data_IF_536747100469
#
_entry.id   IF_536747100469
#
_cell.length_a   1.000
_cell.length_b   1.000
_cell.length_c   1.000
_cell.angle_alpha   90.00
_cell.angle_beta   90.00
_cell.angle_gamma   90.00
#
_symmetry.space_group_name_H-M   'P 1'
#
loop_
_entity.id
_entity.type
_entity.pdbx_description
1 polymer ?
#
# COMPACT_ATOMS: atom_id res chain seq x y z
N UNK A 1 -31.68 10.23 6.83
CA UNK A 1 -30.74 9.29 7.80
C UNK A 1 -29.85 8.80 6.94
N UNK A 2 -29.12 8.88 6.28
CA UNK A 2 -28.12 7.68 5.57
C UNK A 2 -27.29 6.41 6.51
N UNK A 3 -28.17 5.33 6.88
CA UNK A 3 -27.62 4.35 7.58
C UNK A 3 -26.51 3.45 6.91
N UNK A 4 -25.33 3.50 7.13
CA UNK A 4 -23.80 3.24 6.93
C UNK A 4 -23.31 2.43 7.67
N UNK A 5 -22.91 1.16 6.55
CA UNK A 5 -22.39 0.04 7.51
C UNK A 5 -20.64 0.20 7.38
N UNK A 6 -20.39 -0.12 8.19
CA UNK A 6 -18.63 0.19 8.43
C UNK A 6 -18.17 -1.46 8.02
N UNK A 7 -17.18 -1.63 6.93
CA UNK A 7 -16.56 -3.20 6.85
C UNK A 7 -15.15 -2.95 6.42
N UNK A 8 -14.64 -4.18 6.79
CA UNK A 8 -12.98 -3.96 7.10
C UNK A 8 -12.77 -4.77 5.78
N UNK A 9 -11.83 -4.19 5.00
CA UNK A 9 -11.25 -5.40 3.95
C UNK A 9 -9.72 -5.29 3.90
N UNK A 10 -9.36 -6.23 4.36
CA UNK A 10 -7.72 -7.03 4.74
C UNK A 10 -7.30 -8.21 4.22
N UNK A 11 -5.89 -8.32 4.00
CA UNK A 11 -5.58 -9.50 3.20
C UNK A 11 -4.75 -9.98 4.09
N UNK A 12 -4.56 -12.03 4.05
CA UNK A 12 -3.98 -12.28 4.90
C UNK A 12 -2.96 -13.48 3.97
N UNK A 13 -2.04 -14.19 4.73
CA UNK A 13 -1.21 -14.93 4.33
C UNK A 13 -0.47 -14.93 3.40
N UNK A 14 -0.48 -13.55 2.75
CA UNK A 14 0.95 -13.10 1.67
C UNK A 14 2.06 -13.66 2.19
N UNK A 15 3.09 -14.65 1.71
CA UNK A 15 4.56 -14.53 1.53
C UNK A 15 5.28 -13.57 1.86
N UNK A 16 5.68 -13.23 3.21
CA UNK A 16 6.51 -11.68 3.16
C UNK A 16 8.00 -12.57 3.20
N UNK A 17 8.82 -12.04 3.31
CA UNK A 17 10.13 -11.78 3.19
C UNK A 17 10.99 -10.54 3.70
N UNK A 18 12.61 -10.70 3.50
CA UNK A 18 13.18 -9.54 3.91
C UNK A 18 13.70 -8.83 2.88
N UNK A 19 13.30 -7.33 1.97
CA UNK A 19 13.03 -6.46 1.28
C UNK A 19 14.79 -5.95 0.83
N UNK A 20 15.51 -6.63 1.44
CA UNK A 20 16.63 -6.75 0.64
C UNK A 20 17.49 -8.05 -0.14
N UNK A 21 16.64 -9.49 0.92
CA UNK A 21 17.31 -10.48 0.48
C UNK A 21 16.29 -11.03 -0.47
N UNK A 22 14.83 -11.26 -0.29
CA UNK A 22 14.28 -11.84 -1.49
C UNK A 22 13.03 -11.15 -1.88
N UNK A 23 13.44 -9.65 -2.30
CA UNK A 23 12.77 -8.65 -3.04
C UNK A 23 12.69 -9.06 -4.86
N UNK A 24 13.80 -9.73 -5.01
CA UNK A 24 13.83 -10.39 -6.20
C UNK A 24 12.51 -11.69 -6.51
N UNK A 25 12.21 -12.01 -5.54
CA UNK A 25 11.08 -13.00 -5.72
C UNK A 25 9.73 -12.77 -6.21
N UNK A 26 9.38 -11.48 -6.87
CA UNK A 26 8.16 -11.19 -6.72
C UNK A 26 6.83 -11.44 -6.36
N UNK A 27 7.35 -10.97 -4.90
CA UNK A 27 6.22 -11.95 -3.47
C UNK A 27 5.36 -10.63 -3.90
N UNK A 28 3.93 -10.30 -3.65
CA UNK A 28 3.14 -9.42 -3.39
C UNK A 28 3.47 -8.49 -2.10
N UNK A 29 3.00 -7.48 -1.97
CA UNK A 29 3.29 -6.69 -1.11
C UNK A 29 1.80 -5.76 -0.88
N UNK A 30 1.41 -6.48 0.13
CA UNK A 30 0.02 -6.21 1.04
C UNK A 30 -0.46 -4.63 0.72
N UNK A 31 0.27 -3.90 1.35
CA UNK A 31 0.35 -2.56 0.65
C UNK A 31 -0.28 -1.76 -0.22
N UNK A 32 0.94 -2.47 -0.98
CA UNK A 32 0.76 -2.16 -2.95
C UNK A 32 -1.07 -2.75 -3.43
N UNK A 33 -1.43 -3.67 -2.58
CA UNK A 33 -2.51 -4.63 -3.42
C UNK A 33 -3.20 -4.03 -2.85
N UNK A 34 -3.48 -3.63 -1.69
CA UNK A 34 -4.37 -2.81 -0.81
C UNK A 34 -4.99 -1.76 -1.83
N UNK A 35 -3.65 -0.49 -1.94
CA UNK A 35 -4.35 0.68 -3.15
C UNK A 35 -5.09 0.31 -4.09
N UNK A 36 -4.65 -1.20 -4.71
CA UNK A 36 -5.34 -1.56 -6.48
C UNK A 36 -6.64 -1.79 -6.07
N UNK A 37 -6.84 -3.00 -5.10
CA UNK A 37 -8.50 -2.89 -4.19
C UNK A 37 -8.51 -2.01 -4.51
N UNK A 38 -8.51 -0.56 -3.38
CA UNK A 38 -9.67 0.32 -3.20
C UNK A 38 -9.53 1.43 -4.42
N UNK A 39 -8.87 1.18 -5.49
CA UNK A 39 -9.05 1.51 -6.98
C UNK A 39 -9.94 1.58 -7.50
N UNK A 40 -9.76 -0.24 -7.48
CA UNK A 40 -10.72 -0.64 -8.69
C UNK A 40 -12.27 -1.01 -8.16
N UNK A 41 -12.63 -0.77 -6.41
CA UNK A 41 -13.76 -0.41 -5.74
C UNK A 41 -14.46 0.59 -6.04
N UNK A 42 -13.52 1.77 -6.16
CA UNK A 42 -14.15 2.95 -6.33
C UNK A 42 -14.51 3.26 -7.64
N UNK A 43 -14.20 2.16 -8.67
CA UNK A 43 -15.49 2.10 -10.17
C UNK A 43 -16.61 1.51 -10.10
N UNK A 44 -16.26 0.61 -8.43
CA UNK A 44 -17.79 -0.48 -8.48
C UNK A 44 -18.66 0.09 -7.88
N UNK A 45 -18.78 0.73 -6.89
CA UNK A 45 -19.41 1.27 -5.74
C UNK A 45 -19.09 2.54 -5.17
N UNK A 46 -19.73 3.26 -4.22
CA UNK A 46 -19.10 4.50 -3.44
C UNK A 46 -18.96 3.40 -2.27
N UNK A 47 -18.00 4.54 -1.71
CA UNK A 47 -17.47 4.21 -0.52
C UNK A 47 -16.79 5.66 0.00
N UNK A 48 -16.50 5.41 1.58
CA UNK A 48 -15.90 6.50 2.50
C UNK A 48 -14.92 5.66 3.04
N UNK A 49 -13.61 6.14 2.97
CA UNK A 49 -12.10 5.64 3.76
C UNK A 49 -12.17 6.14 5.10
N UNK A 50 -12.22 5.22 6.14
CA UNK A 50 -11.70 5.57 7.50
C UNK A 50 -10.53 5.58 8.13
N UNK A 51 -9.64 4.48 7.30
CA UNK A 51 -8.70 4.46 7.54
C UNK A 51 -7.80 3.35 6.85
N UNK A 52 -6.39 3.21 6.80
CA UNK A 52 -5.37 1.92 5.81
C UNK A 52 -4.51 1.91 7.13
N UNK A 53 -3.99 0.80 7.09
CA UNK A 53 -2.91 -0.06 7.65
C UNK A 53 -2.44 -1.12 7.41
N UNK A 54 -0.89 -1.29 7.35
CA UNK A 54 -0.16 -2.30 6.58
C UNK A 54 1.22 -2.48 7.45
N UNK A 55 1.59 -3.90 7.29
CA UNK A 55 3.16 -3.15 7.94
C UNK A 55 3.62 -3.27 9.38
N UNK A 56 4.63 -3.78 9.74
CA UNK A 56 5.19 -3.44 10.87
C UNK A 56 6.66 -3.02 11.19
N UNK A 57 7.10 -3.30 10.28
CA UNK A 57 8.90 -3.13 9.26
C UNK A 57 8.47 -2.37 7.96
N UNK A 58 9.88 -1.57 7.78
CA UNK A 58 9.93 -0.99 6.87
C UNK A 58 11.03 -2.09 6.01
N UNK A 59 11.81 -3.00 6.68
CA UNK A 59 12.47 -3.62 5.46
C UNK A 59 11.74 -4.93 5.54
N UNK A 60 10.73 -5.37 6.11
CA UNK A 60 10.04 -6.58 5.82
C UNK A 60 8.76 -6.43 4.32
N UNK A 61 8.78 -7.19 3.17
CA UNK A 61 7.74 -7.37 2.68
C UNK A 61 6.51 -7.10 3.24
N UNK A 62 5.47 -6.79 3.01
CA UNK A 62 4.42 -5.98 3.60
C UNK A 62 3.39 -7.40 3.18
N UNK A 63 2.73 -8.42 4.80
CA UNK A 63 2.19 -9.62 4.68
C UNK A 63 0.79 -9.29 4.71
N UNK A 64 -0.12 -8.27 5.34
CA UNK A 64 -1.06 -7.93 5.81
C UNK A 64 -1.36 -6.34 5.67
N UNK A 65 -2.70 -5.99 4.94
CA UNK A 65 -3.09 -4.39 4.96
C UNK A 65 -4.87 -4.79 5.27
N UNK A 66 -5.44 -3.46 5.57
CA UNK A 66 -6.21 -3.52 6.45
C UNK A 66 -6.43 -1.82 5.89
N UNK A 67 -8.16 -2.07 5.27
CA UNK A 67 -8.56 -0.99 5.01
C UNK A 67 -9.92 -0.85 5.46
N UNK A 68 -10.30 0.23 6.64
CA UNK A 68 -11.76 0.29 7.03
C UNK A 68 -12.39 1.58 6.19
N UNK A 69 -13.76 1.04 5.80
CA UNK A 69 -14.72 1.61 4.85
C UNK A 69 -15.73 1.71 5.30
N UNK A 70 -16.34 2.82 4.94
CA UNK A 70 -17.84 3.40 5.18
C UNK A 70 -18.73 2.91 3.65
N UNK A 71 -19.88 2.19 3.58
CA UNK A 71 -20.55 2.17 2.68
C UNK A 71 -21.73 1.75 3.25
N UNK A 72 -23.01 2.51 2.07
CA UNK A 72 -24.72 1.85 2.02
C UNK A 72 -24.61 0.78 2.19
N UNK A 73 -25.41 0.19 3.07
CA UNK A 73 -26.31 -1.16 3.50
C UNK A 73 -26.43 -2.13 2.28
N UNK A 74 -26.77 -0.84 1.12
CA UNK A 74 -27.51 -1.87 0.43
C UNK A 74 -26.20 -1.92 -0.94
N UNK A 75 -24.88 -1.67 -0.66
CA UNK A 75 -23.54 -1.47 -1.15
C UNK A 75 -22.78 -2.72 -0.97
N UNK A 76 -23.18 -3.12 0.64
CA UNK A 76 -22.44 -4.29 1.26
C UNK A 76 -21.96 -5.60 0.10
N UNK A 77 -22.87 -5.98 -0.10
CA UNK A 77 -22.95 -7.34 -1.06
C UNK A 77 -21.63 -7.13 -2.63
N UNK A 78 -22.26 -5.78 -3.01
CA UNK A 78 -21.40 -5.17 -4.53
C UNK A 78 -19.73 -5.65 -3.77
N UNK A 79 -19.64 -5.04 -2.14
CA UNK A 79 -17.98 -5.05 -1.69
C UNK A 79 -17.70 -6.56 -1.66
N UNK A 80 -18.37 -7.26 -1.67
CA UNK A 80 -18.36 -8.81 -1.29
C UNK A 80 -17.80 -9.39 -2.40
N UNK A 81 -18.43 -9.30 -3.25
CA UNK A 81 -18.64 -9.53 -4.87
C UNK A 81 -17.16 -9.07 -5.29
N UNK A 82 -17.13 -8.12 -5.15
CA UNK A 82 -15.68 -7.57 -5.86
C UNK A 82 -14.64 -8.20 -4.81
N UNK A 83 -14.39 -7.87 -3.71
CA UNK A 83 -13.45 -8.94 -2.89
C UNK A 83 -13.42 -10.17 -3.18
N UNK A 84 -14.50 -11.24 -3.50
CA UNK A 84 -14.37 -12.65 -4.09
C UNK A 84 -13.55 -12.30 -5.77
N UNK A 85 -13.81 -11.73 -6.01
CA UNK A 85 -13.41 -11.62 -7.86
C UNK A 85 -11.86 -11.49 -7.88
N UNK A 86 -11.30 -9.97 -6.85
CA UNK A 86 -9.99 -9.38 -6.91
C UNK A 86 -9.31 -10.72 -6.40
N UNK A 87 -9.37 -11.76 -5.28
CA UNK A 87 -9.24 -12.65 -4.67
C UNK A 87 -8.82 -13.87 -5.58
N UNK A 88 -9.59 -14.10 -6.55
CA UNK A 88 -9.62 -14.87 -7.63
C UNK A 88 -8.30 -14.34 -8.74
N UNK A 89 -8.50 -13.16 -9.31
CA UNK A 89 -7.62 -13.22 -10.05
C UNK A 89 -6.12 -12.82 -9.48
N UNK A 90 -6.26 -12.34 -8.11
CA UNK A 90 -5.00 -12.64 -7.86
C UNK A 90 -4.36 -13.56 -7.49
N UNK A 91 -4.83 -14.15 -7.39
CA UNK A 91 -3.96 -16.34 -6.92
C UNK A 91 -3.87 -16.68 -8.30
N UNK A 92 -4.75 -16.21 -9.31
CA UNK A 92 -3.98 -16.27 -10.92
C UNK A 92 -2.68 -16.04 -11.22
N UNK A 93 -2.76 -14.35 -10.78
CA UNK A 93 -1.58 -13.63 -11.12
C UNK A 93 -0.10 -13.21 -10.24
N UNK A 94 -0.56 -14.42 -9.30
CA UNK A 94 0.65 -14.16 -8.21
C UNK A 94 1.00 -16.27 -8.11
N UNK A 95 0.44 -16.87 -8.85
CA UNK A 95 0.57 -18.13 -9.00
C UNK A 95 1.96 -19.20 -9.17
N UNK A 96 2.68 -19.10 -8.18
CA UNK A 96 4.19 -20.06 -7.73
C UNK A 96 4.74 -18.80 -7.22
N UNK A 97 4.17 -17.74 -6.96
CA UNK A 97 4.82 -16.82 -6.20
C UNK A 97 4.35 -16.87 -4.92
N UNK A 98 3.02 -16.43 -4.50
CA UNK A 98 2.17 -16.13 -3.76
C UNK A 98 0.66 -17.02 -3.55
N UNK A 99 0.65 -17.60 -3.46
CA UNK A 99 -0.52 -18.52 -3.80
C UNK A 99 -1.67 -18.45 -3.00
N UNK A 100 -1.27 -18.21 -1.30
CA UNK A 100 -1.72 -17.82 -0.17
C UNK A 100 -2.26 -16.67 -0.51
N UNK A 101 -3.27 -16.01 -1.33
CA UNK A 101 -3.46 -14.44 -1.39
C UNK A 101 -5.13 -14.36 -0.88
N UNK A 102 -5.51 -14.03 0.09
CA UNK A 102 -6.73 -14.20 0.78
C UNK A 102 -7.65 -12.49 0.63
N UNK A 103 -8.42 -12.04 0.28
CA UNK A 103 -9.08 -10.63 0.37
C UNK A 103 -10.06 -11.53 1.13
N UNK A 104 -10.71 -10.31 2.00
CA UNK A 104 -11.33 -10.73 3.29
C UNK A 104 -12.52 -9.56 3.69
N UNK A 105 -13.72 -9.25 3.52
CA UNK A 105 -14.81 -8.41 4.20
C UNK A 105 -15.20 -8.70 5.46
N UNK A 106 -15.24 -7.70 6.55
CA UNK A 106 -15.85 -7.97 8.06
C UNK A 106 -16.89 -7.08 8.10
N UNK A 107 -18.03 -6.82 8.32
CA UNK A 107 -18.89 -5.99 8.15
C UNK A 107 -19.40 -6.10 9.81
N UNK A 108 -19.03 -4.60 10.26
CA UNK A 108 -18.90 -4.50 11.43
C UNK A 108 -20.37 -3.51 12.08
N UNK A 109 -21.49 -3.58 11.18
CA UNK A 109 -22.57 -3.23 11.30
C UNK A 109 -22.47 -1.75 11.20
N UNK A 110 -23.62 -1.18 11.51
CA UNK A 110 -23.83 0.28 11.61
C UNK A 110 -23.02 1.38 12.58
N UNK A 111 -22.55 2.00 12.19
CA UNK A 111 -21.01 2.80 12.92
C UNK A 111 -21.74 4.31 12.46
N UNK A 112 -21.37 5.43 12.99
CA UNK A 112 -21.15 6.62 13.22
C UNK A 112 -19.89 6.78 13.43
N UNK A 113 -19.16 6.98 11.87
CA UNK A 113 -17.47 7.39 12.12
C UNK A 113 -16.83 8.61 11.55
N UNK A 114 -15.74 8.84 11.48
CA UNK A 114 -15.16 10.05 11.07
C UNK A 114 -14.63 8.93 10.05
N UNK A 115 -14.76 10.01 8.59
CA UNK A 115 -14.19 9.45 6.98
C UNK A 115 -13.16 10.55 6.99
N UNK A 116 -12.45 9.90 6.40
CA UNK A 116 -11.53 11.00 5.64
C UNK A 116 -12.35 12.02 4.33
N UNK A 117 -11.45 13.38 4.42
CA UNK A 117 -12.49 13.87 3.20
C UNK A 117 -12.07 13.48 1.78
N UNK A 118 -13.46 13.12 0.85
CA UNK A 118 -13.15 12.56 -0.63
C UNK A 118 -11.41 13.18 -1.17
N UNK A 119 -11.06 14.11 -0.75
CA UNK A 119 -10.22 14.69 -1.54
C UNK A 119 -9.05 13.60 -1.30
N UNK A 120 -8.46 13.62 0.26
CA UNK A 120 -7.69 12.79 1.08
C UNK A 120 -7.87 11.57 0.81
N UNK A 121 -9.05 10.86 0.34
CA UNK A 121 -9.10 9.20 -0.16
C UNK A 121 -8.33 9.43 -1.43
N UNK A 122 -8.85 9.81 -2.40
CA UNK A 122 -8.12 9.84 -3.27
C UNK A 122 -6.75 10.17 -3.05
N UNK A 123 -6.12 11.00 -2.91
CA UNK A 123 -4.56 11.08 -2.95
C UNK A 123 -4.12 9.61 -2.11
N UNK A 124 -4.76 9.47 -1.23
CA UNK A 124 -4.01 8.02 -0.45
C UNK A 124 -4.30 6.95 -1.43
N UNK A 125 -5.23 6.53 -2.35
CA UNK A 125 -5.42 5.82 -2.88
C UNK A 125 -4.71 5.74 -4.48
N UNK A 126 -4.26 7.03 -4.98
CA UNK A 126 -3.35 7.38 -5.90
C UNK A 126 -1.92 7.25 -5.26
N UNK A 127 -1.59 7.83 -4.02
CA UNK A 127 -0.01 7.28 -3.70
C UNK A 127 0.06 5.61 -3.92
N UNK A 128 -0.88 5.02 -2.84
CA UNK A 128 -0.69 3.33 -3.05
C UNK A 128 -0.65 2.58 -4.34
N UNK A 129 -1.14 2.95 -5.18
CA UNK A 129 -1.53 2.40 -6.72
C UNK A 129 0.17 3.00 -7.34
N UNK A 130 0.58 4.18 -6.76
CA UNK A 130 1.89 4.64 -7.70
C UNK A 130 3.40 4.70 -7.34
N UNK A 131 3.23 4.22 -6.02
CA UNK A 131 4.04 4.07 -5.17
C UNK A 131 4.88 3.29 -5.87
N UNK A 132 6.20 3.39 -5.77
CA UNK A 132 7.13 2.09 -6.42
C UNK A 132 7.40 1.26 -5.42
N UNK A 133 7.18 -0.32 -6.12
CA UNK A 133 7.53 -1.38 -5.18
C UNK A 133 8.22 -2.06 -5.90
N UNK A 134 9.15 -2.96 -5.45
CA UNK A 134 9.72 -4.18 -5.62
C UNK A 134 11.19 -3.96 -6.58
N UNK A 135 11.60 -4.59 -7.53
CA UNK A 135 12.96 -4.46 -8.74
C UNK A 135 12.72 -3.39 -9.46
N UNK A 136 13.90 -2.38 -9.36
CA UNK A 136 13.33 -0.88 -10.28
C UNK A 136 14.29 -1.69 -10.99
N UNK A 137 15.63 -1.89 -10.84
CA UNK A 137 16.53 -2.28 -11.51
C UNK A 137 17.88 -3.52 -11.62
N UNK A 138 17.94 -3.92 -12.03
CA UNK A 138 19.03 -5.41 -12.34
C UNK A 138 20.35 -4.33 -12.05
N UNK A 139 21.48 -5.41 -11.64
CA UNK A 139 22.69 -5.07 -12.03
C UNK A 139 23.33 -5.35 -12.84
N UNK A 140 24.09 -4.31 -14.38
CA UNK A 140 24.26 -4.19 -15.56
C UNK A 140 25.20 -5.00 -15.29
N UNK A 141 26.18 -4.82 -14.29
CA UNK A 141 27.61 -5.70 -14.26
C UNK A 141 27.17 -7.32 -13.34
N UNK A 142 26.64 -7.92 -12.67
CA UNK A 142 26.80 -8.97 -11.90
C UNK A 142 25.47 -9.57 -12.55
N UNK A 143 25.24 -10.66 -13.46
CA UNK A 143 24.45 -11.45 -13.50
C UNK A 143 23.51 -11.65 -12.03
N UNK A 144 21.92 -11.70 -12.18
CA UNK A 144 21.27 -12.16 -11.08
C UNK A 144 21.23 -11.25 -9.96
N UNK A 145 22.02 -10.43 -9.91
CA UNK A 145 21.67 -8.94 -8.79
C UNK A 145 21.31 -8.11 -8.81
N UNK A 146 20.08 -7.57 -8.06
CA UNK A 146 19.79 -6.80 -7.98
C UNK A 146 20.51 -5.17 -7.30
N UNK A 147 20.34 -4.56 -8.24
CA UNK A 147 20.35 -2.96 -8.44
C UNK A 147 20.35 -1.81 -7.34
N UNK A 148 18.78 -1.84 -7.17
CA UNK A 148 17.77 -0.91 -7.16
C UNK A 148 16.59 -1.47 -6.63
N UNK A 149 15.93 -1.30 -5.60
CA UNK A 149 14.71 -1.79 -5.06
C UNK A 149 14.22 -0.59 -3.73
N UNK A 150 12.87 -1.15 -3.93
CA UNK A 150 12.30 -0.66 -3.07
C UNK A 150 11.16 -1.08 -2.58
N UNK A 151 10.63 -0.91 -1.08
CA UNK A 151 9.55 -1.72 -0.12
C UNK A 151 8.54 -0.72 0.22
N UNK A 152 7.23 -0.61 0.01
CA UNK A 152 6.65 0.35 1.19
C UNK A 152 5.89 -0.93 2.11
N UNK A 153 6.85 -0.81 3.00
CA UNK A 153 6.67 -1.22 4.56
C UNK A 153 5.69 -0.80 5.62
N UNK A 154 5.80 -0.03 5.96
CA UNK A 154 4.80 0.49 6.73
C UNK A 154 3.57 1.40 6.04
N UNK A 155 2.21 1.11 6.54
CA UNK A 155 1.26 2.10 5.95
C UNK A 155 0.38 2.51 7.31
N UNK A 156 -0.26 3.41 7.68
CA UNK A 156 -0.50 3.70 9.10
C UNK A 156 -1.35 4.94 9.04
N UNK A 157 -2.79 4.72 9.13
CA UNK A 157 -3.34 6.11 9.84
C UNK A 157 -3.54 6.27 10.99
N UNK A 158 -3.33 7.96 11.55
CA UNK A 158 -3.25 8.40 12.76
C UNK A 158 -4.37 9.13 12.57
N UNK A 159 -4.61 10.08 13.82
CA UNK A 159 -5.92 10.87 14.03
C UNK A 159 -5.99 11.77 12.85
N UNK A 160 -4.66 12.72 12.57
CA UNK A 160 -4.57 13.47 11.23
C UNK A 160 -3.79 13.39 10.58
N UNK A 161 -2.98 11.75 10.02
CA UNK A 161 -2.51 11.86 8.67
C UNK A 161 -2.46 10.09 8.61
N UNK A 162 -2.00 10.37 7.11
CA UNK A 162 -2.00 9.06 6.98
C UNK A 162 -0.46 8.89 6.36
N UNK A 163 0.11 7.46 6.90
CA UNK A 163 2.04 8.27 6.61
C UNK A 163 1.78 6.77 5.68
N UNK A 164 2.73 6.49 4.83
CA UNK A 164 4.00 5.55 4.17
C UNK A 164 5.33 5.56 4.71
N UNK A 165 5.88 4.59 4.88
CA UNK A 165 7.26 4.20 5.12
C UNK A 165 7.80 3.32 3.94
N UNK A 166 8.39 3.78 3.41
CA UNK A 166 9.04 2.76 2.08
C UNK A 166 10.59 2.82 1.82
N UNK A 167 11.68 1.79 2.32
CA UNK A 167 12.97 1.50 2.74
C UNK A 167 13.50 1.25 0.55
N UNK A 168 14.43 1.93 0.65
CA UNK A 168 15.08 2.32 -0.51
C UNK A 168 16.30 1.88 -0.50
N UNK A 169 16.89 0.70 -1.10
CA UNK A 169 18.20 0.40 -1.31
C UNK A 169 18.50 0.12 -2.81
N UNK A 170 19.95 0.26 -3.10
CA UNK A 170 20.59 0.60 -3.86
C UNK A 170 22.62 0.42 -3.70
N UNK A 171 23.06 -0.80 -4.83
CA UNK A 171 24.31 -0.73 -4.55
C UNK A 171 24.76 0.74 -5.56
N UNK A 172 23.60 1.75 -6.13
CA UNK A 172 24.38 2.98 -6.97
C UNK A 172 23.94 4.13 -6.45
N UNK A 173 24.33 5.39 -5.81
CA UNK A 173 24.46 6.12 -4.93
C UNK A 173 23.44 7.10 -5.69
N UNK A 174 23.29 7.19 -7.14
CA UNK A 174 22.75 8.14 -7.80
C UNK A 174 21.50 7.51 -7.99
N UNK A 175 21.30 6.20 -8.57
CA UNK A 175 19.93 5.84 -8.13
C UNK A 175 19.34 5.28 -7.64
N UNK A 176 19.75 5.39 -6.45
CA UNK A 176 18.91 5.40 -4.82
C UNK A 176 18.81 6.76 -4.43
N UNK A 177 19.19 7.66 -4.58
CA UNK A 177 18.65 9.20 -4.87
C UNK A 177 17.68 9.29 -5.81
N UNK A 178 18.06 9.34 -7.23
CA UNK A 178 16.71 9.29 -8.13
C UNK A 178 15.78 8.93 -7.46
N UNK A 179 15.61 7.50 -7.09
CA UNK A 179 14.32 6.82 -6.60
C UNK A 179 13.35 7.46 -5.55
N UNK A 180 14.17 8.20 -4.56
CA UNK A 180 14.03 9.26 -3.22
C UNK A 180 13.22 10.25 -3.90
N UNK A 181 14.01 10.52 -4.78
CA UNK A 181 13.54 11.90 -5.60
C UNK A 181 12.22 11.68 -6.15
N UNK A 182 11.73 10.98 -6.33
CA UNK A 182 10.39 9.76 -7.60
C UNK A 182 9.19 9.76 -6.40
N UNK A 183 9.91 9.38 -5.20
CA UNK A 183 8.70 9.12 -4.46
C UNK A 183 8.55 10.08 -3.83
N UNK A 184 9.70 11.14 -3.70
CA UNK A 184 9.41 12.69 -3.26
C UNK A 184 8.33 13.37 -3.62
N UNK A 185 8.77 13.55 -4.80
CA UNK A 185 8.15 13.97 -5.53
C UNK A 185 6.77 13.81 -6.09
N UNK A 186 6.44 12.57 -5.92
CA UNK A 186 5.01 11.93 -5.95
C UNK A 186 4.06 12.25 -4.57
N UNK A 187 4.52 12.48 -3.25
CA UNK A 187 4.50 12.69 -2.24
C UNK A 187 4.04 14.35 -1.75
N UNK A 188 4.88 14.94 -2.13
CA UNK A 188 5.11 16.65 -2.41
C UNK A 188 4.28 17.22 -3.40
N UNK A 189 3.81 16.49 -4.63
CA UNK A 189 2.76 16.77 -5.29
C UNK A 189 1.39 16.49 -5.19
N UNK A 190 1.18 15.59 -4.13
CA UNK A 190 -0.46 15.36 -3.60
C UNK A 190 -0.64 15.97 -2.15
N UNK A 191 0.70 16.96 -1.90
CA UNK A 191 0.44 17.69 -0.60
C UNK A 191 0.67 17.47 0.40
N UNK A 192 1.75 16.23 0.24
CA UNK A 192 2.24 15.20 1.61
C UNK A 192 3.65 15.52 1.73
N UNK A 193 4.23 15.25 2.99
CA UNK A 193 5.52 16.07 3.53
C UNK A 193 6.50 14.87 2.88
N UNK A 194 7.74 14.92 2.76
CA UNK A 194 8.59 13.38 2.58
C UNK A 194 9.80 13.87 3.14
N UNK A 195 10.47 12.91 4.20
CA UNK A 195 11.38 12.71 4.46
C UNK A 195 12.13 11.48 4.99
N UNK A 196 13.72 12.20 4.48
CA UNK A 196 14.52 10.83 3.93
C UNK A 196 15.53 10.69 5.45
N UNK A 197 15.56 9.21 5.90
CA UNK A 197 16.05 8.63 6.91
C UNK A 197 16.99 8.00 6.47
N UNK A 198 18.42 7.71 7.25
CA UNK A 198 18.86 6.64 7.35
C UNK A 198 19.93 6.50 5.87
N UNK A 199 20.96 7.39 5.93
CA UNK A 199 21.82 6.92 4.66
C UNK A 199 23.08 5.76 4.99
N UNK A 200 22.97 4.46 4.44
CA UNK A 200 24.61 3.64 4.66
C UNK A 200 25.71 3.72 3.33
N UNK A 201 26.66 3.68 3.47
CA UNK A 201 27.40 3.68 2.48
C UNK A 201 27.38 2.66 0.81
N UNK A 202 27.26 1.34 1.52
CA UNK A 202 27.08 0.24 0.67
C UNK A 202 25.40 -0.09 0.50
N UNK A 203 24.54 0.42 1.39
CA UNK A 203 23.04 -0.10 1.53
C UNK A 203 22.39 1.14 1.99
N UNK A 204 21.65 2.11 0.95
CA UNK A 204 21.12 2.84 1.45
C UNK A 204 19.48 2.91 2.08
N UNK A 205 19.07 3.10 2.94
CA UNK A 205 17.81 3.26 2.89
C UNK A 205 17.04 4.47 3.51
N UNK A 206 15.96 4.78 3.10
CA UNK A 206 15.14 5.97 2.69
C UNK A 206 13.80 5.62 3.09
N UNK A 207 13.24 6.85 4.29
CA UNK A 207 11.57 6.95 4.52
C UNK A 207 11.15 7.71 4.04
N UNK A 208 9.61 7.04 3.91
CA UNK A 208 8.45 8.24 2.82
C UNK A 208 7.59 8.59 3.76
N UNK A 209 7.07 9.56 4.41
CA UNK A 209 6.06 9.74 5.34
C UNK A 209 4.98 10.59 4.34
N UNK A 210 3.54 10.32 3.99
CA UNK A 210 2.91 10.47 3.21
C UNK A 210 1.58 11.54 4.38
N UNK A 211 0.92 12.62 4.46
CA UNK A 211 0.43 12.91 5.51
C UNK A 211 -0.81 13.48 4.35
N UNK A 212 -1.82 13.11 4.71
CA UNK A 212 -3.33 13.49 4.18
C UNK A 212 -3.94 14.46 5.53
N UNK A 213 -4.56 15.63 5.17
CA UNK A 213 -5.16 16.58 5.81
C UNK A 213 -7.15 15.79 5.73
N UNK A 214 -7.38 15.63 7.05
CA UNK A 214 -8.89 15.30 7.20
C UNK A 214 -9.01 16.88 7.33
N UNK A 215 -10.05 17.44 6.84
CA UNK A 215 -11.39 18.17 7.18
C UNK A 215 -12.49 17.94 7.98
N UNK A 216 -12.69 18.81 8.64
CA UNK A 216 -13.64 18.80 9.21
C UNK A 216 -15.33 19.60 8.93
#
# INVERSE_FOLDING_TARGET
SNSSAASDVYKRQLMGGHSGAEIDKNRANANSLLGKFLHGLDEKTDFELISVQGGQKDNAITREATAEILVLEENVDAVREYAASVQGAWREEYAGTDEGITVTVEDEGKQEVRVLHPTSKEKVIFFLVNVPYGVQKMSGTIKGLVETSTNIGILKTSENEVMGSSSIRSSVETARDSLSDKIAYLTEFLGGEYERQGVYPAWAVSYTHLRAHETD
#
